data_IF_881708393648
#
_entry.id   IF_881708393648
#
_cell.length_a   1.000
_cell.length_b   1.000
_cell.length_c   1.000
_cell.angle_alpha   90.00
_cell.angle_beta   90.00
_cell.angle_gamma   90.00
#
_symmetry.space_group_name_H-M   'P 1'
#
loop_
_entity.id
_entity.type
_entity.pdbx_description
1 polymer ?
#
# COMPACT_ATOMS: atom_id res chain seq x y z
N UNK A 1 30.66 26.18 -25.12
CA UNK A 1 32.25 26.69 -25.49
C UNK A 1 32.09 28.26 -24.40
N UNK A 2 31.38 28.36 -23.47
CA UNK A 2 30.93 29.39 -22.70
C UNK A 2 32.26 29.05 -21.82
N UNK A 3 32.33 28.19 -21.20
CA UNK A 3 33.57 27.82 -20.12
C UNK A 3 34.35 27.35 -20.83
N UNK A 4 34.80 27.33 -22.15
CA UNK A 4 35.85 26.34 -22.87
C UNK A 4 37.05 27.97 -23.46
N UNK A 5 37.86 28.25 -23.03
CA UNK A 5 38.81 29.45 -23.80
C UNK A 5 40.13 28.76 -24.19
N UNK A 6 40.39 27.73 -23.14
CA UNK A 6 42.14 27.54 -23.38
C UNK A 6 42.37 25.74 -23.34
N UNK A 7 42.50 25.12 -24.40
CA UNK A 7 42.79 23.71 -24.32
C UNK A 7 43.34 23.21 -22.66
N UNK A 8 44.36 23.76 -22.40
CA UNK A 8 45.29 23.31 -21.09
C UNK A 8 44.41 23.06 -19.57
N UNK A 9 42.97 24.28 -19.48
CA UNK A 9 42.30 24.39 -18.34
C UNK A 9 41.02 23.61 -18.65
N UNK A 10 41.23 22.75 -19.64
CA UNK A 10 39.53 21.81 -20.16
C UNK A 10 39.14 20.66 -19.00
N UNK A 11 40.16 20.01 -18.53
CA UNK A 11 39.97 19.08 -17.85
C UNK A 11 38.88 19.53 -16.22
N UNK A 12 39.74 20.50 -16.11
CA UNK A 12 39.45 21.44 -14.31
C UNK A 12 38.06 21.70 -14.67
N UNK A 13 37.77 22.89 -15.77
CA UNK A 13 36.69 23.61 -15.80
C UNK A 13 35.52 22.21 -16.26
N UNK A 14 35.51 21.18 -17.48
CA UNK A 14 34.68 20.22 -17.16
C UNK A 14 34.47 19.46 -15.63
N UNK A 15 35.34 19.14 -14.95
CA UNK A 15 35.44 18.65 -13.81
C UNK A 15 34.80 19.80 -12.61
N UNK A 16 34.75 20.60 -13.12
CA UNK A 16 33.96 21.79 -12.46
C UNK A 16 32.14 21.70 -12.39
N UNK A 17 32.03 22.07 -13.54
CA UNK A 17 30.90 21.63 -14.10
C UNK A 17 30.00 20.32 -13.74
N UNK A 18 30.77 19.32 -13.94
CA UNK A 18 30.42 17.87 -13.54
C UNK A 18 30.19 18.03 -12.29
N UNK A 19 31.06 18.34 -11.52
CA UNK A 19 30.78 18.42 -9.91
C UNK A 19 29.56 19.35 -9.33
N UNK A 20 29.54 20.29 -10.25
CA UNK A 20 28.30 21.49 -9.88
C UNK A 20 27.05 20.33 -10.59
N UNK A 21 26.95 19.92 -11.69
CA UNK A 21 25.91 19.07 -11.98
C UNK A 21 25.67 17.83 -11.17
N UNK A 22 26.29 17.02 -10.41
CA UNK A 22 26.56 16.32 -9.40
C UNK A 22 25.82 16.58 -8.32
N UNK A 23 26.14 17.61 -7.60
CA UNK A 23 25.47 18.65 -6.39
C UNK A 23 24.51 18.80 -6.38
N UNK A 24 24.45 19.61 -7.62
CA UNK A 24 23.01 20.68 -7.78
C UNK A 24 21.92 19.44 -7.87
N UNK A 25 22.02 17.90 -8.66
CA UNK A 25 21.11 16.79 -8.58
C UNK A 25 21.02 16.78 -7.18
N UNK A 26 21.83 16.06 -6.90
CA UNK A 26 21.63 15.33 -5.02
C UNK A 26 20.94 16.01 -4.42
N UNK A 27 21.40 17.48 -3.99
CA UNK A 27 20.47 18.69 -3.82
C UNK A 27 19.06 18.79 -4.07
N UNK A 28 19.11 19.41 -5.13
CA UNK A 28 17.63 19.38 -5.65
C UNK A 28 16.88 18.21 -5.43
N UNK A 29 17.21 17.07 -5.85
CA UNK A 29 16.18 15.69 -5.56
C UNK A 29 15.87 15.63 -3.57
N UNK A 30 16.85 15.94 -2.63
CA UNK A 30 16.78 16.13 -1.34
C UNK A 30 15.65 17.42 -0.91
N UNK A 31 15.78 18.09 -1.91
CA UNK A 31 15.21 19.71 -1.74
C UNK A 31 13.83 18.93 -2.26
N UNK A 32 13.52 18.69 -3.25
CA UNK A 32 12.46 18.09 -3.90
C UNK A 32 11.31 16.98 -3.35
N UNK A 33 12.32 16.00 -2.72
CA UNK A 33 11.62 15.21 -2.34
C UNK A 33 11.15 15.37 -0.55
N UNK A 34 11.69 16.31 0.25
CA UNK A 34 11.68 16.44 1.52
C UNK A 34 10.91 17.32 1.71
N UNK A 35 10.87 18.66 1.11
CA UNK A 35 10.60 20.04 1.34
C UNK A 35 9.45 20.22 0.12
N UNK A 36 9.96 20.22 -0.89
CA UNK A 36 8.92 20.96 -1.79
C UNK A 36 7.42 20.09 -2.13
N UNK A 37 7.84 18.53 -2.04
CA UNK A 37 6.49 17.62 -2.40
C UNK A 37 5.57 17.77 -1.26
N UNK A 38 6.24 17.76 0.03
CA UNK A 38 5.60 17.86 1.59
C UNK A 38 4.55 19.39 1.46
N UNK A 39 5.04 20.69 1.46
CA UNK A 39 4.60 22.17 1.35
C UNK A 39 3.74 22.33 0.47
N UNK A 40 4.10 22.04 -0.97
CA UNK A 40 3.40 22.69 -2.07
C UNK A 40 2.44 21.39 -2.81
N UNK A 41 3.19 20.34 -2.74
CA UNK A 41 2.68 18.80 -3.46
C UNK A 41 3.13 18.90 -4.91
N UNK A 42 2.30 17.82 -5.54
CA UNK A 42 3.03 17.64 -7.03
C UNK A 42 2.88 18.64 -7.92
N UNK A 43 1.47 19.46 -8.17
CA UNK A 43 1.39 20.67 -8.77
C UNK A 43 1.91 21.63 -8.90
N UNK A 44 2.30 22.11 -7.58
CA UNK A 44 2.96 23.18 -6.44
C UNK A 44 4.55 22.94 -7.14
N UNK A 45 5.17 21.68 -6.53
CA UNK A 45 6.06 21.89 -7.21
C UNK A 45 6.60 21.66 -8.41
N UNK A 46 5.70 21.12 -9.41
CA UNK A 46 5.67 21.20 -10.70
C UNK A 46 5.88 23.11 -11.14
N UNK A 47 4.92 24.01 -10.71
CA UNK A 47 5.27 25.33 -10.73
C UNK A 47 6.16 25.80 -10.49
N UNK A 48 6.53 25.17 -9.22
CA UNK A 48 7.68 25.86 -8.57
C UNK A 48 9.14 25.72 -9.72
N UNK A 49 9.35 24.50 -10.00
CA UNK A 49 10.36 23.82 -11.17
C UNK A 49 10.25 24.47 -12.21
N UNK A 50 8.76 24.65 -13.11
CA UNK A 50 9.13 25.66 -14.37
C UNK A 50 8.73 26.79 -14.05
N UNK A 51 8.92 27.58 -13.05
CA UNK A 51 9.02 29.26 -12.97
C UNK A 51 10.69 29.26 -12.83
N UNK A 52 11.53 28.66 -12.03
CA UNK A 52 12.69 28.31 -11.79
C UNK A 52 13.45 28.36 -13.47
N UNK A 53 13.27 27.52 -14.29
CA UNK A 53 13.49 27.18 -15.36
C UNK A 53 13.15 28.18 -16.70
N UNK A 54 12.02 29.12 -16.04
CA UNK A 54 11.41 30.44 -16.80
C UNK A 54 12.67 31.51 -16.33
N UNK A 55 12.92 31.36 -14.85
CA UNK A 55 13.41 32.80 -15.04
C UNK A 55 15.13 32.58 -15.50
N UNK A 56 15.40 31.16 -15.35
CA UNK A 56 16.81 31.05 -16.35
C UNK A 56 16.70 30.93 -17.42
N UNK A 57 15.54 31.00 -17.81
CA UNK A 57 15.81 31.44 -19.51
C UNK A 57 15.70 32.41 -19.43
N UNK A 58 14.52 33.52 -19.04
CA UNK A 58 14.98 34.75 -19.10
C UNK A 58 16.00 35.83 -18.44
N UNK A 59 16.92 34.82 -17.13
CA UNK A 59 18.46 35.67 -17.39
C UNK A 59 19.01 35.51 -18.44
N UNK A 60 19.04 34.38 -19.11
CA UNK A 60 20.09 33.92 -20.49
C UNK A 60 19.56 34.91 -21.21
N UNK A 61 18.50 35.09 -22.09
CA UNK A 61 18.11 36.53 -22.89
C UNK A 61 18.28 37.47 -22.50
N UNK A 62 18.68 37.88 -21.05
CA UNK A 62 18.95 38.97 -20.87
C UNK A 62 20.21 39.31 -21.10
N UNK A 63 20.93 38.26 -20.83
CA UNK A 63 22.47 38.45 -21.16
C UNK A 63 23.18 38.47 -22.49
N UNK A 64 22.21 37.30 -23.35
CA UNK A 64 22.89 36.86 -24.57
C UNK A 64 21.80 37.78 -25.35
N UNK A 65 21.64 38.55 -25.07
CA UNK A 65 20.54 39.36 -25.92
C UNK A 65 19.36 38.63 -26.51
N UNK A 66 17.47 39.65 -27.08
CA UNK A 66 16.92 38.69 -27.68
C UNK A 66 17.17 38.56 -29.53
N UNK A 67 18.04 37.50 -29.32
CA UNK A 67 18.53 37.63 -30.93
C UNK A 67 17.59 36.66 -31.80
N UNK A 68 16.90 35.99 -31.40
CA UNK A 68 16.15 35.30 -32.02
C UNK A 68 14.76 34.78 -31.66
N UNK A 69 13.65 34.99 -32.34
CA UNK A 69 12.56 35.27 -31.63
C UNK A 69 11.40 33.74 -31.47
N UNK A 70 12.41 32.67 -31.73
CA UNK A 70 12.38 31.31 -30.90
C UNK A 70 12.03 31.34 -29.49
N UNK A 71 13.11 32.04 -29.30
CA UNK A 71 13.38 32.14 -27.66
C UNK A 71 13.07 32.65 -27.07
N UNK A 72 12.14 33.90 -27.56
CA UNK A 72 11.00 34.71 -26.83
C UNK A 72 9.73 33.99 -27.07
N UNK A 73 9.50 33.18 -28.38
CA UNK A 73 8.10 32.16 -27.98
C UNK A 73 8.56 31.57 -27.29
N UNK A 74 9.40 30.86 -27.07
CA UNK A 74 9.60 29.62 -25.66
C UNK A 74 9.64 30.04 -24.57
N UNK A 75 9.75 31.39 -24.13
CA UNK A 75 9.41 31.78 -23.03
C UNK A 75 8.05 32.37 -22.69
N UNK A 76 7.40 32.59 -23.70
CA UNK A 76 5.98 32.89 -23.16
C UNK A 76 5.32 32.06 -23.51
N UNK A 77 5.33 30.57 -24.02
CA UNK A 77 4.93 29.26 -24.05
C UNK A 77 5.13 29.14 -22.67
N UNK A 78 5.92 29.07 -22.47
CA UNK A 78 6.47 28.33 -20.81
C UNK A 78 5.58 29.34 -19.65
N UNK A 79 5.74 30.76 -19.94
CA UNK A 79 4.81 31.75 -19.04
C UNK A 79 3.06 30.67 -19.25
N UNK A 80 3.19 30.91 -20.51
CA UNK A 80 1.35 30.37 -21.01
C UNK A 80 1.17 28.87 -19.98
N UNK A 81 2.36 28.28 -20.43
CA UNK A 81 1.90 26.62 -19.66
C UNK A 81 2.24 26.16 -18.35
N UNK A 82 2.80 27.36 -17.92
CA UNK A 82 2.58 27.59 -15.97
C UNK A 82 1.27 28.18 -15.82
N UNK A 83 0.75 29.14 -16.07
CA UNK A 83 -0.78 29.33 -15.87
C UNK A 83 -1.88 28.03 -16.37
N UNK A 84 -1.76 27.23 -16.86
CA UNK A 84 -2.55 26.12 -17.40
C UNK A 84 -2.21 25.00 -16.21
N UNK A 85 -1.19 24.78 -15.95
CA UNK A 85 -1.02 23.66 -14.50
C UNK A 85 -1.75 24.01 -13.39
N UNK A 86 -3.04 22.78 -13.30
CA UNK A 86 -3.78 23.19 -11.92
C UNK A 86 -3.05 22.90 -10.55
N UNK A 87 -4.09 23.00 -9.98
CA UNK A 87 -4.03 22.75 -8.17
C UNK A 87 -3.63 21.61 -8.20
N UNK A 88 -2.90 21.04 -7.05
CA UNK A 88 -2.97 19.48 -6.82
C UNK A 88 -4.41 18.69 -6.73
N UNK A 89 -5.22 19.08 -6.36
CA UNK A 89 -6.75 18.38 -6.21
C UNK A 89 -6.92 18.38 -7.89
N UNK A 90 -7.24 19.26 -8.21
CA UNK A 90 -7.08 19.67 -9.13
C UNK A 90 -6.42 18.44 -10.58
N UNK A 91 -5.19 18.50 -10.56
CA UNK A 91 -4.20 17.67 -11.13
C UNK A 91 -4.80 15.90 -11.03
N UNK A 92 -5.28 15.59 -10.05
CA UNK A 92 -5.22 14.12 -9.67
C UNK A 92 -6.74 13.93 -9.43
N UNK A 93 -7.17 15.13 -9.70
CA UNK A 93 -9.13 14.68 -10.57
C UNK A 93 -8.68 14.37 -11.77
N UNK A 94 -8.10 15.52 -12.74
CA UNK A 94 -8.33 15.03 -13.71
C UNK A 94 -7.27 14.10 -14.23
N UNK A 95 -6.73 13.58 -13.45
CA UNK A 95 -6.01 12.32 -13.53
C UNK A 95 -6.68 10.72 -13.67
N UNK A 96 -7.46 11.46 -12.65
CA UNK A 96 -8.18 9.67 -12.19
C UNK A 96 -10.01 9.73 -12.15
N UNK A 97 -10.34 11.05 -12.01
CA UNK A 97 -12.15 10.97 -12.21
C UNK A 97 -12.19 12.06 -13.03
N UNK A 98 -13.53 11.50 -13.71
CA UNK A 98 -14.12 12.33 -14.35
C UNK A 98 -14.39 13.60 -14.61
N UNK A 99 -14.23 14.25 -13.31
CA UNK A 99 -14.08 15.97 -13.45
C UNK A 99 -14.27 16.25 -11.57
N UNK A 100 -13.64 17.74 -11.33
CA UNK A 100 -13.27 17.87 -10.33
C UNK A 100 -14.40 17.47 -9.02
N UNK A 101 -15.73 17.88 -9.37
CA UNK A 101 -16.74 17.28 -8.50
C UNK A 101 -17.02 16.44 -8.16
N UNK A 102 -15.95 15.20 -8.35
CA UNK A 102 -16.29 14.07 -8.03
C UNK A 102 -15.57 13.54 -6.69
N UNK A 103 -14.04 14.20 -6.87
CA UNK A 103 -13.05 14.18 -5.26
C UNK A 103 -13.94 14.77 -4.24
N UNK A 104 -13.91 14.05 -3.25
CA UNK A 104 -14.44 14.07 -1.97
C UNK A 104 -13.37 14.35 -0.84
N UNK A 105 -12.54 13.59 -0.72
CA UNK A 105 -11.34 13.76 0.07
C UNK A 105 -10.43 13.51 -0.40
N UNK A 106 -8.82 14.00 -0.63
CA UNK A 106 -7.53 14.11 -1.05
C UNK A 106 -6.55 14.50 -0.29
N UNK A 107 -5.40 13.95 0.30
CA UNK A 107 -4.20 15.07 0.81
C UNK A 107 -2.61 14.29 0.00
N UNK A 108 -2.17 15.09 0.27
CA UNK A 108 -0.44 14.57 -0.40
C UNK A 108 1.02 15.46 0.52
N UNK A 109 1.69 14.50 0.42
CA UNK A 109 2.81 15.16 1.57
C UNK A 109 3.81 14.51 0.75
N UNK A 110 5.50 14.65 1.31
CA UNK A 110 6.17 14.19 1.08
C UNK A 110 6.04 12.36 0.97
N UNK A 111 5.09 12.29 1.69
CA UNK A 111 5.10 10.06 1.93
C UNK A 111 4.20 9.72 0.87
N UNK A 112 3.44 10.18 -0.09
CA UNK A 112 2.74 10.02 -0.77
C UNK A 112 1.63 11.03 -1.23
N UNK A 113 0.10 10.51 -2.23
CA UNK A 113 -0.86 11.20 -2.19
C UNK A 113 -1.93 9.66 -1.98
N UNK A 114 -3.56 10.39 -1.34
CA UNK A 114 -4.32 9.35 -1.55
C UNK A 114 -5.58 10.08 -1.47
N UNK A 115 -6.72 9.66 -2.41
CA UNK A 115 -7.88 10.50 -2.31
C UNK A 115 -9.15 9.40 -3.05
N UNK A 116 -10.51 10.04 -2.28
CA UNK A 116 -11.19 9.39 -2.85
C UNK A 116 -12.32 9.94 -4.01
N UNK A 117 -12.74 9.22 -4.64
CA UNK A 117 -13.38 9.54 -5.85
C UNK A 117 -14.90 8.71 -5.09
N UNK A 118 -15.71 10.13 -4.87
CA UNK A 118 -17.23 8.95 -5.12
C UNK A 118 -18.18 9.86 -6.27
N UNK A 119 -18.13 8.06 -7.05
CA UNK A 119 -18.97 7.84 -7.52
C UNK A 119 -21.29 8.04 -7.70
N UNK A 120 -21.48 8.06 -6.44
CA UNK A 120 -22.79 8.57 -6.58
C UNK A 120 -23.27 10.09 -6.33
N UNK A 121 -22.67 10.74 -6.19
CA UNK A 121 -22.49 11.93 -4.82
C UNK A 121 -23.71 11.59 -3.94
N UNK A 122 -24.71 12.35 -4.10
CA UNK A 122 -25.84 13.07 -2.96
C UNK A 122 -26.43 12.06 -2.12
N UNK A 123 -26.16 10.75 -2.14
CA UNK A 123 -27.09 9.62 -1.62
C UNK A 123 -27.07 8.99 -0.17
N UNK A 124 -25.76 9.95 0.53
CA UNK A 124 -25.25 10.29 1.86
C UNK A 124 -24.65 8.82 2.29
N UNK A 125 -24.31 7.73 0.64
CA UNK A 125 -23.24 6.63 1.60
C UNK A 125 -21.97 7.00 0.43
N UNK A 126 -21.27 6.70 0.75
CA UNK A 126 -19.50 6.66 -0.09
C UNK A 126 -19.55 5.24 -0.91
N UNK A 127 -19.80 6.19 -2.30
CA UNK A 127 -19.31 4.78 -3.03
C UNK A 127 -18.28 5.24 -3.92
N UNK A 128 -17.18 4.33 -4.07
CA UNK A 128 -16.10 5.01 -4.97
C UNK A 128 -14.66 4.09 -4.87
N UNK A 129 -13.76 4.48 -5.81
CA UNK A 129 -12.18 3.85 -5.88
C UNK A 129 -11.56 4.72 -4.84
N UNK A 130 -10.85 4.28 -3.91
CA UNK A 130 -10.03 4.77 -2.78
C UNK A 130 -8.31 4.74 -3.85
N UNK A 131 -7.81 5.71 -3.70
CA UNK A 131 -6.43 5.92 -4.55
C UNK A 131 -5.25 5.90 -3.77
N UNK A 132 -4.58 5.40 -3.79
CA UNK A 132 -3.23 5.33 -2.83
C UNK A 132 -2.07 5.90 -4.24
N UNK A 133 -1.07 6.46 -4.03
CA UNK A 133 -0.11 6.77 -5.08
C UNK A 133 -0.45 6.65 -6.43
N UNK A 134 -1.43 7.30 -6.78
CA UNK A 134 -2.14 7.45 -7.81
C UNK A 134 -2.84 5.92 -8.60
N UNK A 135 -2.92 4.71 -7.37
CA UNK A 135 -3.88 3.27 -7.91
C UNK A 135 -4.73 2.87 -7.49
N UNK A 136 -5.96 2.60 -7.68
CA UNK A 136 -6.80 2.15 -7.01
C UNK A 136 -6.64 0.71 -6.22
N UNK A 137 -6.12 1.33 -5.05
CA UNK A 137 -5.48 0.19 -3.88
C UNK A 137 -6.68 -0.56 -3.45
N UNK A 138 -8.20 0.35 -3.15
CA UNK A 138 -9.47 -0.09 -2.02
C UNK A 138 -10.82 0.62 -2.93
N UNK A 139 -11.52 0.11 -2.12
CA UNK A 139 -13.18 0.93 -2.62
C UNK A 139 -14.05 1.12 -1.08
N UNK A 140 -14.59 2.17 -1.11
CA UNK A 140 -16.06 2.30 -0.36
C UNK A 140 -17.48 1.95 -1.09
N UNK A 141 -18.41 1.19 -0.59
CA UNK A 141 -18.34 0.09 0.13
C UNK A 141 -16.65 -0.98 0.50
N UNK A 142 -16.34 -1.30 1.35
CA UNK A 142 -15.22 -2.27 1.53
C UNK A 142 -15.17 -3.78 0.87
N UNK A 143 -13.74 -4.14 0.23
CA UNK A 143 -14.26 -4.76 -0.99
C UNK A 143 -14.26 -5.88 -0.08
N UNK A 144 -15.13 -6.74 -0.12
CA UNK A 144 -15.07 -8.39 0.43
C UNK A 144 -13.97 -9.40 0.96
N UNK A 145 -12.81 -9.01 0.00
CA UNK A 145 -11.72 -9.52 0.12
C UNK A 145 -10.51 -8.86 1.60
N UNK A 146 -10.53 -7.60 1.45
CA UNK A 146 -10.28 -6.68 2.33
C UNK A 146 -10.52 -6.86 3.95
N UNK A 147 -12.21 -7.33 3.68
CA UNK A 147 -13.05 -7.32 4.71
C UNK A 147 -12.79 -9.54 5.30
N UNK A 148 -12.72 -10.01 4.87
CA UNK A 148 -12.19 -11.03 5.13
C UNK A 148 -10.87 -11.58 5.26
N UNK A 149 -9.58 -10.44 4.91
CA UNK A 149 -8.64 -10.54 4.74
C UNK A 149 -8.45 -10.46 6.54
N UNK A 150 -9.08 -9.06 6.82
CA UNK A 150 -9.28 -8.70 8.49
C UNK A 150 -9.94 -9.42 9.22
N UNK A 151 -10.74 -10.49 8.69
CA UNK A 151 -11.97 -10.97 9.91
C UNK A 151 -11.10 -12.37 10.08
N UNK A 152 -10.58 -12.85 9.18
CA UNK A 152 -9.80 -14.48 8.96
C UNK A 152 -9.49 -14.75 10.93
N UNK A 153 -8.51 -14.06 11.05
CA UNK A 153 -7.63 -14.24 12.06
C UNK A 153 -8.13 -13.73 13.53
N UNK A 154 -8.91 -12.60 13.55
CA UNK A 154 -9.84 -12.66 14.87
C UNK A 154 -10.74 -13.81 14.94
N UNK A 155 -11.33 -14.27 13.54
CA UNK A 155 -12.40 -15.58 13.76
C UNK A 155 -12.08 -17.04 14.19
N UNK A 156 -10.50 -17.42 14.25
CA UNK A 156 -9.96 -18.02 14.02
C UNK A 156 -9.47 -18.28 15.41
N UNK A 157 -8.77 -17.03 15.50
CA UNK A 157 -7.83 -17.40 17.68
C UNK A 157 -8.86 -17.33 18.32
N UNK A 158 -9.19 -17.98 19.50
CA UNK A 158 -10.11 -18.56 20.50
C UNK A 158 -10.33 -16.84 21.63
N UNK A 159 -9.22 -15.99 21.43
CA UNK A 159 -9.53 -14.88 22.30
C UNK A 159 -8.17 -13.81 21.97
N UNK A 160 -8.63 -13.43 20.55
CA UNK A 160 -7.64 -11.63 19.90
C UNK A 160 -8.01 -10.89 21.05
N UNK A 161 -7.28 -10.41 21.73
CA UNK A 161 -6.95 -8.98 22.13
C UNK A 161 -6.01 -8.12 22.08
N UNK A 162 -4.77 -8.12 20.91
CA UNK A 162 -4.05 -7.71 20.52
C UNK A 162 -3.84 -7.53 19.05
N UNK A 163 -4.50 -6.78 18.20
CA UNK A 163 -4.33 -7.13 17.40
C UNK A 163 -3.55 -5.63 16.12
N UNK A 164 -2.61 -6.20 15.70
CA UNK A 164 -1.50 -5.07 14.46
C UNK A 164 -2.12 -5.43 13.09
N UNK A 165 -2.56 -4.06 12.25
CA UNK A 165 -2.94 -4.30 11.05
C UNK A 165 -2.02 -3.53 10.57
N UNK A 166 -1.25 -3.71 9.79
CA UNK A 166 0.33 -3.40 8.82
C UNK A 166 -0.59 -3.30 7.45
N UNK A 167 -0.64 -1.75 7.35
CA UNK A 167 -1.35 -1.09 5.84
C UNK A 167 -3.30 -0.40 6.34
N UNK A 168 -3.32 0.68 6.02
CA UNK A 168 -4.51 0.62 5.94
C UNK A 168 -5.70 0.79 4.76
N UNK A 169 -5.15 1.07 3.77
CA UNK A 169 -5.40 0.87 2.51
C UNK A 169 -7.04 1.76 2.65
N UNK A 170 -8.07 1.65 1.88
CA UNK A 170 -9.57 2.06 2.34
C UNK A 170 -10.41 1.97 3.65
N UNK A 171 -9.59 1.22 4.35
CA UNK A 171 -10.16 0.64 5.75
C UNK A 171 -10.67 -0.65 6.04
N UNK A 172 -10.80 -0.93 4.73
CA UNK A 172 -11.71 -2.30 4.75
C UNK A 172 -11.17 -3.34 6.36
N UNK A 173 -9.99 -4.01 5.69
CA UNK A 173 -9.23 -4.59 6.62
C UNK A 173 -8.96 -4.41 8.12
N UNK A 174 -8.57 -3.15 8.56
CA UNK A 174 -8.62 -2.38 10.12
C UNK A 174 -10.30 -2.48 10.30
N UNK A 175 -11.21 -2.19 9.60
CA UNK A 175 -12.69 -2.21 10.19
C UNK A 175 -12.96 -3.71 10.18
N UNK A 176 -12.49 -5.12 9.52
CA UNK A 176 -13.12 -5.97 9.46
C UNK A 176 -12.43 -7.08 11.22
N UNK A 177 -10.74 -6.09 11.61
CA UNK A 177 -9.98 -6.96 12.25
C UNK A 177 -11.17 -6.56 13.47
N UNK A 178 -11.59 -5.22 13.58
CA UNK A 178 -12.56 -5.27 14.67
C UNK A 178 -13.74 -5.86 15.13
N UNK A 179 -13.81 -7.16 14.03
CA UNK A 179 -15.31 -8.14 14.31
C UNK A 179 -15.57 -8.28 15.95
N UNK A 180 -14.22 -8.57 16.83
CA UNK A 180 -14.41 -9.05 18.15
C UNK A 180 -14.20 -7.93 18.72
N UNK A 181 -15.45 -7.28 19.51
CA UNK A 181 -15.36 -6.22 20.92
C UNK A 181 -14.65 -6.14 21.75
N UNK A 182 -13.71 -7.35 22.06
CA UNK A 182 -12.98 -6.96 23.02
C UNK A 182 -11.34 -7.32 22.39
N UNK A 183 -11.01 -6.25 21.13
CA UNK A 183 -9.97 -6.32 20.57
C UNK A 183 -9.07 -5.34 20.19
N UNK A 184 -8.35 -4.70 20.72
CA UNK A 184 -7.51 -3.57 20.26
C UNK A 184 -6.74 -3.70 18.89
N UNK A 185 -7.27 -2.58 18.21
CA UNK A 185 -6.99 -2.88 16.81
C UNK A 185 -5.72 -1.24 16.51
N UNK A 186 -4.71 -2.29 16.69
CA UNK A 186 -3.17 -0.83 16.30
C UNK A 186 -3.34 -1.34 14.58
N UNK A 187 -3.45 0.17 13.84
CA UNK A 187 -3.80 -0.09 12.19
C UNK A 187 -2.25 0.94 11.99
N UNK A 188 -1.37 0.56 11.35
CA UNK A 188 -0.34 1.50 10.75
C UNK A 188 0.21 1.70 9.47
N UNK A 189 -0.32 3.01 8.81
CA UNK A 189 -0.21 3.04 7.41
C UNK A 189 1.30 3.95 7.37
N UNK A 190 1.65 3.77 6.58
CA UNK A 190 3.26 4.38 5.83
C UNK A 190 2.76 5.19 4.71
N UNK A 191 1.71 5.61 4.29
CA UNK A 191 1.31 7.28 3.66
C UNK A 191 0.54 7.70 4.40
N UNK A 192 0.80 8.82 5.06
CA UNK A 192 0.60 9.78 6.03
C UNK A 192 -1.23 10.50 5.45
N UNK A 193 -1.18 10.99 3.68
CA UNK A 193 -1.98 11.04 3.61
C UNK A 193 -3.36 10.02 3.43
N UNK A 194 -3.57 9.22 3.50
CA UNK A 194 -4.35 8.06 3.69
C UNK A 194 -4.93 8.28 4.85
N UNK A 195 -4.55 8.56 6.29
CA UNK A 195 -5.50 8.76 7.58
C UNK A 195 -5.94 10.64 7.57
N UNK A 196 -5.32 11.20 6.46
CA UNK A 196 -6.37 12.64 6.49
C UNK A 196 -7.59 12.54 5.69
N UNK A 197 -6.91 11.86 4.36
CA UNK A 197 -7.97 11.44 3.17
C UNK A 197 -9.02 10.94 3.91
N UNK A 198 -9.36 9.58 4.70
CA UNK A 198 -9.71 8.95 5.65
C UNK A 198 -10.76 9.55 6.88
N UNK A 199 -9.88 10.40 7.19
CA UNK A 199 -10.70 11.10 8.25
C UNK A 199 -11.78 12.59 7.72
N UNK A 200 -11.34 12.96 6.68
CA UNK A 200 -12.65 13.28 5.79
C UNK A 200 -13.42 12.87 5.30
N UNK A 201 -13.55 11.77 4.73
CA UNK A 201 -14.72 10.82 4.20
C UNK A 201 -15.61 10.42 5.93
N UNK A 202 -14.20 10.59 6.58
CA UNK A 202 -15.26 10.24 8.24
C UNK A 202 -16.51 11.17 8.60
N UNK A 203 -15.40 12.49 7.72
CA UNK A 203 -16.27 13.89 8.40
C UNK A 203 -17.21 14.23 7.16
N UNK A 204 -17.37 13.41 6.09
CA UNK A 204 -18.67 13.89 5.08
C UNK A 204 -19.40 12.92 5.26
N UNK A 205 -19.47 11.53 5.76
CA UNK A 205 -20.00 10.55 5.53
C UNK A 205 -19.83 9.67 7.50
N UNK A 206 -20.68 10.83 8.77
CA UNK A 206 -20.18 10.42 9.55
C UNK A 206 -21.24 8.98 10.70
N UNK A 207 -22.26 8.41 9.77
CA UNK A 207 -22.84 7.28 10.03
C UNK A 207 -21.82 5.97 9.56
N UNK A 208 -20.99 6.13 8.98
CA UNK A 208 -20.22 5.09 7.66
C UNK A 208 -19.16 4.64 9.04
N UNK A 209 -18.88 2.92 8.57
CA UNK A 209 -17.51 2.67 9.27
C UNK A 209 -16.43 3.30 9.49
N UNK A 210 -15.63 3.90 8.22
CA UNK A 210 -14.39 4.88 8.55
C UNK A 210 -14.94 5.82 9.81
N UNK A 211 -16.03 6.34 10.12
CA UNK A 211 -16.02 7.35 10.92
C UNK A 211 -16.28 6.72 12.36
N UNK A 212 -16.80 5.72 12.57
CA UNK A 212 -16.95 4.85 13.64
C UNK A 212 -15.37 4.56 13.99
N UNK A 213 -14.39 3.97 13.25
CA UNK A 213 -12.90 3.88 13.63
C UNK A 213 -12.44 5.03 13.99
N UNK A 214 -12.70 6.37 13.59
CA UNK A 214 -11.65 7.54 14.29
C UNK A 214 -12.84 7.95 15.26
N UNK A 215 -13.85 7.40 15.68
CA UNK A 215 -14.90 7.45 16.91
C UNK A 215 -14.23 6.50 18.18
N UNK A 216 -14.42 5.12 17.64
CA UNK A 216 -13.76 4.52 18.73
C UNK A 216 -12.41 4.04 19.18
N UNK A 217 -12.16 3.76 20.51
CA UNK A 217 -10.80 4.02 20.88
C UNK A 217 -10.20 2.87 20.93
N UNK A 218 -10.88 1.66 20.83
CA UNK A 218 -10.87 0.25 20.32
C UNK A 218 -9.27 0.44 19.09
N UNK A 219 -9.99 1.63 17.63
CA UNK A 219 -9.08 1.55 16.78
C UNK A 219 -8.04 2.72 16.99
N UNK A 220 -6.29 2.50 16.92
CA UNK A 220 -5.74 3.56 17.21
C UNK A 220 -4.76 3.18 15.82
N UNK A 221 -5.02 4.46 15.09
CA UNK A 221 -4.71 4.10 13.56
C UNK A 221 -3.53 5.29 13.47
N UNK A 222 -2.15 5.09 13.18
CA UNK A 222 -0.83 5.53 13.19
C UNK A 222 -0.37 5.56 11.59
N UNK A 223 0.34 6.79 11.77
CA UNK A 223 1.52 7.33 10.60
C UNK A 223 2.61 6.47 10.60
N UNK A 224 3.28 5.35 10.39
CA UNK A 224 4.34 5.24 10.75
C UNK A 224 4.68 3.85 9.33
N UNK A 225 6.07 3.40 9.62
CA UNK A 225 6.40 2.31 9.12
C UNK A 225 6.33 0.96 9.48
N UNK A 226 5.52 -0.08 9.31
CA UNK A 226 4.62 -1.60 10.18
C UNK A 226 6.12 -2.64 10.38
N UNK A 227 7.13 -2.41 9.24
CA UNK A 227 8.16 -3.20 9.88
C UNK A 227 9.35 -2.66 10.57
N UNK A 228 9.08 -1.19 10.60
CA UNK A 228 10.17 -0.11 11.90
C UNK A 228 9.83 -0.36 13.11
N UNK A 229 8.17 -0.53 12.88
CA UNK A 229 7.44 -0.98 14.57
C UNK A 229 7.35 -2.00 15.23
N UNK A 230 7.48 -2.93 14.04
CA UNK A 230 7.65 -4.59 14.92
C UNK A 230 9.42 -4.49 14.79
N UNK A 231 10.07 -3.97 14.76
CA UNK A 231 11.81 -3.99 14.90
C UNK A 231 12.11 -3.33 16.21
N UNK A 232 11.41 -2.32 16.32
CA UNK A 232 11.76 -1.75 17.82
C UNK A 232 10.81 -1.96 18.82
N UNK A 233 10.03 -2.57 19.43
CA UNK A 233 8.95 -2.37 19.81
C UNK A 233 9.04 -4.36 20.44
N UNK A 234 9.09 -4.33 21.92
CA UNK A 234 8.63 -6.10 22.18
C UNK A 234 7.50 -6.38 22.47
N UNK A 235 6.43 -5.54 22.18
CA UNK A 235 4.61 -5.68 22.14
C UNK A 235 4.95 -7.24 21.27
N UNK A 236 3.86 -8.11 21.95
CA UNK A 236 3.44 -9.22 21.21
C UNK A 236 1.69 -8.81 20.81
N UNK A 237 1.49 -9.41 19.81
CA UNK A 237 0.49 -9.68 18.89
C UNK A 237 -0.32 -10.82 19.19
N UNK A 238 -1.48 -10.96 19.53
CA UNK A 238 -2.35 -12.25 19.61
C UNK A 238 -2.76 -12.03 17.55
N UNK A 239 -3.25 -10.78 17.38
CA UNK A 239 -2.85 -11.43 15.32
C UNK A 239 -2.01 -10.18 14.96
N UNK A 240 -1.42 -10.43 13.74
CA UNK A 240 -0.42 -9.75 13.11
C UNK A 240 -1.21 -9.69 11.63
N UNK A 241 -1.20 -9.07 11.25
CA UNK A 241 -2.05 -8.93 9.14
C UNK A 241 -0.94 -7.44 8.61
N UNK A 242 -1.31 -8.42 7.36
CA UNK A 242 -0.13 -7.45 6.87
C UNK A 242 -0.93 -7.73 5.41
N UNK A 243 -1.83 -6.01 5.40
CA UNK A 243 -2.68 -5.90 3.62
C UNK A 243 -1.10 -5.42 2.90
N UNK A 244 -0.67 -6.00 2.42
CA UNK A 244 0.75 -5.18 1.73
C UNK A 244 0.12 -5.29 0.52
N UNK A 245 0.02 -4.24 -0.50
CA UNK A 245 0.50 -3.89 -1.64
C UNK A 245 0.81 -5.15 -3.25
N UNK A 246 0.80 -5.02 -4.12
CA UNK A 246 1.52 -6.17 -4.77
C UNK A 246 3.09 -6.23 -5.04
N UNK A 247 3.21 -7.01 -4.70
CA UNK A 247 4.85 -7.53 -4.31
C UNK A 247 5.72 -6.19 -5.51
N UNK A 248 5.31 -6.14 -7.00
CA UNK A 248 5.47 -5.98 -7.77
C UNK A 248 5.66 -4.42 -7.69
N UNK A 249 5.13 -3.60 -6.73
CA UNK A 249 5.56 -2.49 -6.33
C UNK A 249 6.95 -2.12 -5.71
N UNK A 250 7.07 -0.93 -6.11
CA UNK A 250 8.97 -0.49 -5.80
C UNK A 250 8.75 -0.52 -3.89
N UNK A 251 9.34 -1.50 -3.33
CA UNK A 251 10.00 -1.42 -1.80
C UNK A 251 8.45 -2.41 -1.42
N UNK A 252 7.85 -2.81 -1.88
CA UNK A 252 6.38 -3.72 -1.57
C UNK A 252 7.12 -5.02 -1.16
N UNK A 253 8.25 -5.33 -2.12
CA UNK A 253 8.56 -7.16 -2.17
C UNK A 253 9.21 -7.26 -0.65
N UNK A 254 9.36 -6.25 0.01
CA UNK A 254 10.03 -5.95 1.50
C UNK A 254 8.87 -6.61 2.37
N UNK A 255 7.72 -6.56 1.99
CA UNK A 255 6.77 -7.20 3.04
C UNK A 255 6.35 -8.52 2.92
N UNK A 256 7.01 -8.81 2.08
CA UNK A 256 6.79 -10.84 1.38
C UNK A 256 8.16 -11.12 1.58
N UNK A 257 8.83 -10.71 2.74
CA UNK A 257 10.87 -11.08 2.38
C UNK A 257 10.41 -12.18 3.47
N UNK A 258 11.35 -13.30 3.42
CA UNK A 258 11.37 -13.98 4.36
C UNK A 258 12.42 -13.47 6.18
N UNK A 259 12.76 -12.34 5.73
CA UNK A 259 13.50 -11.84 7.12
C UNK A 259 12.38 -11.15 7.73
N UNK A 260 11.47 -10.08 7.18
CA UNK A 260 10.20 -9.40 7.62
C UNK A 260 8.61 -10.85 8.24
N UNK A 261 8.51 -11.27 7.30
CA UNK A 261 8.15 -12.30 8.00
C UNK A 261 8.56 -13.60 9.02
N UNK A 262 9.78 -13.62 9.23
CA UNK A 262 10.03 -13.94 10.66
C UNK A 262 10.45 -13.02 11.65
N UNK A 263 10.77 -11.50 11.45
CA UNK A 263 10.24 -10.11 12.54
C UNK A 263 8.55 -10.43 12.73
N UNK A 264 7.87 -10.32 12.21
CA UNK A 264 6.14 -10.93 12.42
C UNK A 264 5.89 -12.33 13.46
N UNK A 265 6.81 -13.26 12.45
CA UNK A 265 6.52 -14.40 13.58
C UNK A 265 7.13 -13.99 15.29
N UNK A 266 8.55 -13.32 15.43
CA UNK A 266 8.66 -13.39 16.35
C UNK A 266 7.99 -12.51 17.71
N UNK A 267 7.10 -11.68 17.04
CA UNK A 267 6.41 -10.78 17.61
C UNK A 267 4.84 -11.58 18.02
N UNK A 268 4.85 -12.31 17.37
CA UNK A 268 3.66 -13.52 18.18
C UNK A 268 3.13 -13.67 19.23
N UNK A 269 2.21 -13.28 19.58
CA UNK A 269 2.08 -13.92 21.02
C UNK A 269 1.97 -14.93 21.23
N UNK A 270 1.97 -15.98 21.82
CA UNK A 270 1.98 -17.93 22.01
C UNK A 270 0.17 -18.31 21.58
N UNK A 271 0.14 -18.64 20.78
CA UNK A 271 -1.24 -19.21 19.95
C UNK A 271 -1.31 -18.13 18.73
N UNK A 272 -0.45 -17.28 18.78
CA UNK A 272 -1.01 -15.62 17.56
C UNK A 272 -0.75 -16.17 15.98
N UNK A 273 -1.38 -15.32 15.52
CA UNK A 273 -1.40 -15.45 14.12
C UNK A 273 -1.18 -14.63 13.37
N UNK A 274 -0.17 -14.80 12.21
CA UNK A 274 0.12 -13.85 11.04
C UNK A 274 -0.63 -13.89 9.62
N UNK A 275 -1.36 -13.08 9.38
CA UNK A 275 -2.29 -13.03 8.29
C UNK A 275 -2.00 -12.18 7.41
N UNK A 276 -1.58 -12.53 6.17
CA UNK A 276 -1.03 -12.20 4.52
C UNK A 276 -1.81 -12.64 3.60
N UNK A 277 -2.07 -11.94 2.43
CA UNK A 277 -2.43 -11.90 1.26
C UNK A 277 -1.72 -12.63 0.46
N UNK A 278 -1.67 -13.52 -0.49
CA UNK A 278 -1.11 -14.62 -1.00
C UNK A 278 -0.38 -13.93 -2.67
N UNK A 279 0.13 -12.87 -3.02
CA UNK A 279 0.20 -12.36 -4.18
C UNK A 279 0.83 -13.75 -5.74
N UNK A 280 1.88 -13.90 -5.07
CA UNK A 280 2.53 -15.00 -6.19
C UNK A 280 2.90 -16.49 -5.29
N UNK A 281 2.74 -17.51 -6.17
CA UNK A 281 4.01 -18.67 -5.69
C UNK A 281 4.91 -18.54 -4.91
N UNK A 282 5.96 -18.03 -5.34
CA UNK A 282 7.14 -17.45 -4.27
C UNK A 282 6.79 -16.91 -2.96
N UNK A 283 5.61 -15.91 -2.66
CA UNK A 283 5.42 -15.23 -1.68
C UNK A 283 4.82 -16.59 -0.56
N UNK A 284 4.14 -17.07 -1.16
CA UNK A 284 3.39 -18.56 -0.77
C UNK A 284 4.60 -19.40 0.00
N UNK A 285 5.21 -19.80 -0.61
CA UNK A 285 6.47 -20.59 -0.37
C UNK A 285 7.77 -20.16 0.24
N UNK A 286 7.92 -18.93 0.29
CA UNK A 286 8.66 -18.35 1.86
C UNK A 286 7.68 -17.81 3.01
N UNK A 287 6.73 -17.38 2.57
CA UNK A 287 6.07 -17.80 3.80
C UNK A 287 5.93 -19.26 4.68
N UNK A 288 5.56 -20.12 4.06
CA UNK A 288 5.71 -21.49 4.46
C UNK A 288 6.92 -22.16 4.99
N UNK A 289 7.86 -20.83 4.43
CA UNK A 289 9.16 -21.41 4.62
C UNK A 289 9.95 -20.68 6.37
N UNK A 290 9.31 -19.91 7.08
CA UNK A 290 9.34 -19.70 7.96
C UNK A 290 8.36 -19.34 9.37
N UNK A 291 7.22 -20.26 8.59
CA UNK A 291 6.58 -20.91 9.53
C UNK A 291 6.27 -22.11 9.83
N UNK A 292 6.31 -22.72 11.39
CA UNK A 292 6.48 -23.99 11.32
C UNK A 292 5.13 -24.86 11.00
N UNK A 293 3.92 -23.99 11.38
CA UNK A 293 2.42 -24.28 10.83
C UNK A 293 1.98 -23.11 10.13
N UNK A 294 1.63 -23.72 8.65
CA UNK A 294 1.21 -22.76 7.78
C UNK A 294 -0.01 -23.59 6.86
N UNK A 295 -1.14 -22.22 6.49
CA UNK A 295 -1.95 -22.46 5.63
C UNK A 295 -2.35 -21.99 4.44
N UNK A 296 -2.92 -21.98 3.84
CA UNK A 296 -3.50 -21.32 2.64
C UNK A 296 -5.16 -21.14 2.36
N UNK A 297 -5.41 -20.60 2.92
CA UNK A 297 -7.56 -20.47 2.17
C UNK A 297 -7.46 -19.99 1.08
N UNK A 298 -7.87 -20.77 0.10
CA UNK A 298 -8.47 -20.42 -1.28
C UNK A 298 -9.61 -20.99 -1.35
N UNK A 299 -10.74 -19.87 -2.46
CA UNK A 299 -10.13 -18.77 -3.27
C UNK A 299 -9.46 -17.53 -3.10
N UNK A 300 -9.78 -17.24 -2.14
CA UNK A 300 -9.40 -16.18 -1.26
C UNK A 300 -7.69 -15.75 -1.13
N UNK A 301 -6.97 -16.80 -1.18
CA UNK A 301 -5.50 -16.22 -1.41
C UNK A 301 -5.04 -15.77 -0.48
N UNK A 302 -5.67 -16.23 0.97
CA UNK A 302 -5.15 -15.81 2.49
C UNK A 302 -3.89 -16.54 3.02
N UNK A 303 -3.16 -16.09 3.09
CA UNK A 303 -1.65 -17.41 4.34
C UNK A 303 -2.17 -16.70 5.79
N UNK A 304 -2.01 -18.19 6.52
CA UNK A 304 -1.90 -18.13 7.68
C UNK A 304 -1.02 -18.21 8.47
N UNK A 305 -0.07 -17.82 9.30
CA UNK A 305 0.72 -18.96 9.84
C UNK A 305 1.22 -18.60 11.56
N UNK A 306 1.74 -19.37 12.60
CA UNK A 306 1.65 -19.49 13.43
C UNK A 306 2.90 -20.55 14.15
N UNK A 307 3.58 -20.58 15.47
CA UNK A 307 4.33 -20.67 15.90
C UNK A 307 3.83 -22.26 16.46
N UNK A 308 2.76 -22.27 16.72
CA UNK A 308 2.05 -23.50 16.70
C UNK A 308 1.01 -23.85 16.28
N UNK A 309 0.72 -25.03 16.53
CA UNK A 309 -0.90 -25.69 15.43
C UNK A 309 -2.25 -24.37 15.46
N UNK A 310 -2.29 -23.98 13.70
CA UNK A 310 -3.42 -23.22 14.31
C UNK A 310 -4.78 -24.27 14.39
N UNK A 311 -5.84 -23.72 15.06
CA UNK A 311 -6.96 -24.03 15.58
C UNK A 311 -8.11 -23.97 14.31
N UNK A 312 -7.60 -24.22 13.18
CA UNK A 312 -8.33 -24.42 11.92
C UNK A 312 -9.46 -25.00 11.97
N UNK A 313 -10.92 -24.54 12.08
CA UNK A 313 -11.86 -25.54 11.44
C UNK A 313 -13.42 -25.02 10.49
N UNK A 314 -13.09 -25.56 9.00
CA UNK A 314 -13.76 -24.60 8.19
C UNK A 314 -15.38 -24.24 8.68
N UNK A 315 -15.84 -25.58 9.48
CA UNK A 315 -17.45 -25.84 10.16
C UNK A 315 -17.03 -24.34 10.76
N UNK A 316 -16.24 -24.60 11.61
CA UNK A 316 -16.70 -23.37 12.66
C UNK A 316 -16.28 -22.31 11.92
N UNK A 317 -15.31 -21.85 11.02
CA UNK A 317 -15.46 -20.44 10.62
C UNK A 317 -16.01 -19.71 9.88
N UNK A 318 -17.19 -21.00 9.37
CA UNK A 318 -18.55 -20.64 8.22
C UNK A 318 -19.73 -20.07 9.59
N UNK A 319 -19.41 -20.51 10.78
CA UNK A 319 -20.40 -20.26 11.81
C UNK A 319 -20.19 -18.85 12.59
N UNK A 320 -18.54 -18.81 12.60
CA UNK A 320 -18.48 -17.88 12.91
C UNK A 320 -18.88 -16.19 12.29
N UNK A 321 -18.75 -16.43 10.67
CA UNK A 321 -19.06 -15.73 9.90
C UNK A 321 -20.54 -15.03 9.89
N UNK A 322 -21.23 -16.05 9.60
CA UNK A 322 -22.79 -16.55 9.97
C UNK A 322 -23.42 -16.17 11.81
N UNK A 323 -22.64 -15.60 12.44
CA UNK A 323 -23.20 -15.11 13.52
C UNK A 323 -23.89 -13.97 13.19
N UNK A 324 -25.00 -13.35 13.73
CA UNK A 324 -25.25 -12.05 13.04
C UNK A 324 -24.73 -11.00 14.04
N UNK A 325 -24.17 -10.72 15.07
CA UNK A 325 -23.04 -9.76 15.44
C UNK A 325 -21.93 -9.57 14.34
N UNK A 326 -21.05 -10.64 14.16
CA UNK A 326 -19.94 -11.17 12.96
C UNK A 326 -20.49 -10.35 11.80
N UNK A 327 -21.41 -10.67 10.84
CA UNK A 327 -22.16 -10.29 10.20
C UNK A 327 -22.54 -8.86 9.67
N UNK A 328 -23.68 -8.32 10.81
CA UNK A 328 -23.94 -6.94 11.00
C UNK A 328 -22.87 -5.99 10.76
N UNK A 329 -21.50 -6.10 11.86
CA UNK A 329 -20.15 -5.63 11.15
C UNK A 329 -19.58 -6.00 10.68
N UNK A 330 -19.44 -6.69 9.82
CA UNK A 330 -19.27 -6.86 8.30
C UNK A 330 -19.90 -5.84 7.14
N UNK A 331 -21.02 -6.32 7.36
CA UNK A 331 -22.58 -5.52 6.55
C UNK A 331 -22.13 -4.08 6.67
N UNK A 332 -22.36 -3.61 7.57
CA UNK A 332 -21.79 -2.02 7.80
C UNK A 332 -20.27 -1.40 7.39
N UNK A 333 -19.64 -2.55 7.24
CA UNK A 333 -18.70 -1.80 6.18
C UNK A 333 -18.71 -2.38 4.34
N UNK A 334 -19.52 -3.26 3.86
CA UNK A 334 -20.11 -3.73 2.68
C UNK A 334 -21.49 -4.47 3.05
N UNK A 335 -22.49 -4.08 2.79
CA UNK A 335 -24.46 -4.54 2.56
C UNK A 335 -24.12 -6.17 2.06
N UNK A 336 -23.12 -5.45 0.60
CA UNK A 336 -23.29 -7.06 -0.13
C UNK A 336 -21.97 -7.56 0.10
N UNK A 337 -21.66 -7.91 1.32
CA UNK A 337 -20.16 -8.68 2.13
C UNK A 337 -20.58 -10.33 1.78
N UNK A 338 -19.84 -10.56 0.73
CA UNK A 338 -20.11 -12.17 0.15
C UNK A 338 -19.06 -12.75 1.59
N UNK A 339 -20.23 -14.04 2.40
CA UNK A 339 -19.41 -14.75 3.13
C UNK A 339 -18.57 -15.76 1.99
N UNK A 340 -17.67 -15.69 2.26
CA UNK A 340 -15.92 -16.64 1.21
C UNK A 340 -16.22 -17.92 2.14
N UNK A 341 -16.58 -18.04 3.56
CA UNK A 341 -16.49 -19.26 4.27
C UNK A 341 -17.40 -20.55 4.39
N UNK A 342 -18.52 -20.61 3.17
CA UNK A 342 -19.11 -21.43 2.41
C UNK A 342 -18.16 -21.87 1.23
N UNK A 343 -17.09 -21.24 0.89
CA UNK A 343 -16.02 -21.49 -0.34
C UNK A 343 -14.81 -22.27 0.84
N UNK A 344 -14.46 -22.35 1.50
CA UNK A 344 -13.34 -23.27 2.28
C UNK A 344 -14.13 -24.70 2.91
N UNK A 345 -15.45 -24.72 2.73
CA UNK A 345 -15.73 -26.06 2.90
C UNK A 345 -15.17 -27.25 2.55
N UNK A 346 -13.54 -26.82 1.91
CA UNK A 346 -12.49 -27.79 1.36
C UNK A 346 -11.67 -28.01 2.21
N UNK A 347 -10.87 -28.71 2.12
CA UNK A 347 -9.67 -28.86 3.51
C UNK A 347 -8.66 -28.19 3.18
N UNK A 348 -8.25 -26.28 3.74
CA UNK A 348 -7.14 -25.78 3.01
C UNK A 348 -5.47 -26.45 2.99
N UNK A 349 -4.82 -25.86 1.86
CA UNK A 349 -3.45 -26.17 2.08
C UNK A 349 -2.82 -26.32 3.12
N UNK A 350 -2.53 -27.27 4.17
CA UNK A 350 -1.52 -27.22 4.69
C UNK A 350 0.20 -27.23 4.38
N UNK A 351 0.99 -26.55 5.04
CA UNK A 351 2.56 -26.80 4.39
C UNK A 351 3.04 -27.52 5.74
N UNK A 352 3.75 -28.80 5.59
CA UNK A 352 4.17 -29.76 6.48
C UNK A 352 5.96 -29.59 6.62
N UNK A 353 6.15 -29.30 7.75
CA UNK A 353 7.89 -29.14 8.23
C UNK A 353 8.35 -29.48 7.46
N UNK A 354 9.55 -28.71 7.04
CA UNK A 354 10.88 -29.57 6.21
C UNK A 354 10.20 -29.92 4.57
N UNK A 355 9.25 -29.44 3.54
CA UNK A 355 8.72 -29.89 2.73
C UNK A 355 9.70 -28.66 1.71
N UNK A 356 10.52 -29.94 0.81
CA UNK A 356 10.64 -28.56 -0.49
C UNK A 356 9.87 -27.78 -1.09
N UNK A 357 10.54 -26.88 -1.42
CA UNK A 357 10.13 -25.54 -1.79
C UNK A 357 10.70 -25.23 -3.59
N UNK A 358 9.76 -25.26 -4.45
CA UNK A 358 10.59 -24.85 -5.88
C UNK A 358 11.28 -23.97 -6.16
N UNK A 359 10.60 -22.47 -5.73
CA UNK A 359 11.06 -21.34 -5.74
C UNK A 359 12.25 -20.81 -4.81
N UNK A 360 12.70 -20.10 -5.18
CA UNK A 360 14.12 -19.35 -4.60
C UNK A 360 13.20 -18.43 -3.50
N UNK A 361 13.39 -18.10 -2.14
CA UNK A 361 12.60 -16.97 -1.50
C UNK A 361 13.21 -15.81 -1.42
N UNK A 362 12.15 -15.23 -1.18
CA UNK A 362 12.35 -13.23 -1.09
C UNK A 362 12.76 -13.13 0.11
N UNK A 363 13.80 -12.34 -0.07
CA UNK A 363 14.47 -11.68 0.78
C UNK A 363 14.81 -10.26 0.64
N UNK A 364 15.00 -9.19 1.32
CA UNK A 364 15.33 -8.35 1.54
C UNK A 364 16.50 -7.92 0.35
N UNK A 365 17.59 -8.59 0.65
CA UNK A 365 18.63 -8.52 -0.77
C UNK A 365 18.22 -8.35 -1.97
N UNK A 366 17.21 -9.60 -2.28
CA UNK A 366 16.75 -10.21 -3.56
C UNK A 366 14.93 -9.75 -3.79
N UNK A 367 14.40 -9.10 -3.54
CA UNK A 367 13.00 -8.95 -3.78
C UNK A 367 12.69 -9.38 -5.13
N UNK A 368 12.31 -10.46 -5.94
CA UNK A 368 12.53 -11.28 -6.87
C UNK A 368 11.49 -10.91 -7.52
N UNK A 369 10.23 -10.71 -6.98
CA UNK A 369 9.09 -10.64 -7.58
C UNK A 369 8.66 -9.06 -7.55
N UNK A 370 9.61 -7.88 -6.96
CA UNK A 370 9.19 -6.62 -7.16
C UNK A 370 9.63 -5.78 -8.39
N UNK A 371 10.42 -6.24 -9.47
CA UNK A 371 10.75 -5.93 -10.95
C UNK A 371 10.25 -7.13 -11.83
N UNK A 372 9.25 -7.13 -12.02
CA UNK A 372 8.29 -7.95 -12.92
C UNK A 372 8.88 -7.94 -14.36
N UNK A 373 8.83 -7.15 -15.11
CA UNK A 373 9.74 -6.85 -16.29
C UNK A 373 11.16 -7.36 -16.48
N UNK A 374 11.54 -7.57 -15.51
CA UNK A 374 12.58 -8.50 -15.55
C UNK A 374 12.33 -10.05 -15.22
N UNK A 375 11.10 -10.72 -14.52
CA UNK A 375 10.89 -11.95 -14.44
C UNK A 375 9.05 -12.09 -15.39
N UNK A 376 9.20 -11.93 -16.34
CA UNK A 376 7.89 -12.31 -17.51
C UNK A 376 7.33 -13.21 -17.05
N UNK A 377 8.12 -14.53 -16.39
CA UNK A 377 7.18 -15.92 -16.24
C UNK A 377 6.34 -16.04 -14.85
N UNK A 378 6.27 -14.46 -14.37
CA UNK A 378 6.02 -14.23 -13.04
C UNK A 378 4.92 -13.32 -13.25
N UNK A 379 3.81 -13.51 -14.38
CA UNK A 379 2.63 -12.85 -14.43
C UNK A 379 1.69 -12.47 -13.31
N UNK A 380 1.60 -11.58 -13.20
CA UNK A 380 1.11 -10.83 -11.64
C UNK A 380 -0.39 -11.57 -12.21
N UNK A 381 -0.97 -11.92 -12.82
CA UNK A 381 -2.09 -12.18 -13.28
C UNK A 381 -2.26 -14.35 -12.55
N UNK A 382 -0.98 -14.82 -12.03
CA UNK A 382 -0.68 -15.78 -11.62
C UNK A 382 -0.71 -16.05 -10.09
N UNK A 383 -1.70 -15.28 -9.85
CA UNK A 383 -1.88 -15.50 -8.38
C UNK A 383 -1.53 -17.25 -7.63
N UNK A 384 -1.54 -17.45 -6.67
CA UNK A 384 -1.15 -19.04 -6.73
C UNK A 384 -2.81 -19.33 -6.84
N UNK A 385 -3.02 -20.08 -7.82
CA UNK A 385 -4.57 -20.76 -8.26
C UNK A 385 -4.14 -22.05 -8.24
N UNK A 386 -3.28 -22.24 -7.07
CA UNK A 386 -3.35 -24.47 -6.34
C UNK A 386 -3.37 -24.92 -7.38
N UNK A 387 -2.52 -24.59 -8.67
CA UNK A 387 -2.75 -26.07 -9.93
C UNK A 387 -1.58 -26.82 -9.14
N UNK A 388 -0.21 -26.20 -8.82
CA UNK A 388 0.75 -27.39 -8.49
C UNK A 388 1.01 -27.19 -7.36
N UNK A 389 0.67 -26.44 -6.00
CA UNK A 389 0.70 -26.81 -4.98
C UNK A 389 -0.56 -27.49 -4.43
N UNK A 390 -1.86 -27.02 -4.83
CA UNK A 390 -3.02 -27.70 -4.13
C UNK A 390 -3.23 -29.28 -4.50
N UNK A 391 -2.56 -29.72 -6.27
CA UNK A 391 -2.55 -31.24 -6.70
C UNK A 391 -2.08 -31.65 -6.34
N UNK A 392 -0.73 -31.58 -5.90
CA UNK A 392 0.47 -32.28 -5.29
C UNK A 392 -0.07 -32.80 -3.82
N UNK A 393 -0.48 -31.71 -2.99
CA UNK A 393 -0.48 -31.94 -1.42
C UNK A 393 -2.15 -32.22 -1.46
N UNK A 394 -3.10 -32.08 -2.01
CA UNK A 394 -4.78 -33.37 -2.29
C UNK A 394 -4.06 -34.93 -1.97
N UNK A 395 -2.99 -34.78 -2.63
CA UNK A 395 -2.37 -36.17 -2.73
C UNK A 395 -1.38 -36.66 -1.97
N UNK A 396 -1.22 -35.76 -1.11
CA UNK A 396 -0.62 -36.54 0.17
C UNK A 396 -1.22 -36.20 1.28
N UNK A 397 -2.33 -35.65 1.42
CA UNK A 397 -3.17 -35.76 2.90
C UNK A 397 -4.10 -36.75 3.00
N UNK A 398 -4.56 -37.53 1.79
CA UNK A 398 -5.39 -38.28 1.19
C UNK A 398 -3.90 -39.80 1.21
#
# INVERSE_FOLDING_TARGET
RAVQQDLASVGTRVGWVQLANIAGNAAGSIFTGLITLHFLGTAGTLKLLATLSLLLLLGWLWHGGWRRPVEGGLAIASALALLVIPGNAGLWSRMHAEGPGNMVAWAEDRSGVAFFRDSKGADGVAEGPFFIQGFSQGRIPFLSIHQFLGAVGPLIHPDPKNVLVIGIGSGGTPWAAGIRPESQIRAIELVAPVLTALEEIGQHYPDGPIARMFKDPRWQMEYGDGRRTLAKEDRRYDIIEADAILPQGSHSGLLYSAEFIDQARRRLAPGGLYIQWAPTQRAVETFAAVFPHALLLMPAGVMIGSNEPIPFDPARLAEQFARPAHLAHLRAGNQEFSDWASLFAGTPLQWLPGEKREAAPLTDVFPRDEFYLNNPSQDTGHYVRGRNVSAQRRAAVQ
#
